data_IF_986501513442
#
_entry.id   IF_986501513442
#
_cell.length_a   1.000
_cell.length_b   1.000
_cell.length_c   1.000
_cell.angle_alpha   90.00
_cell.angle_beta   90.00
_cell.angle_gamma   90.00
#
_symmetry.space_group_name_H-M   'P 1'
#
loop_
_entity.id
_entity.type
_entity.pdbx_description
1 polymer ?
#
# COMPACT_ATOMS: atom_id res chain seq x y z
N UNK A 1 55.80 17.12 -55.79
CA UNK A 1 55.25 17.70 -56.99
C UNK A 1 53.78 16.97 -56.94
N UNK A 2 52.85 17.54 -56.98
CA UNK A 2 51.28 16.93 -56.81
C UNK A 2 50.50 18.45 -56.36
N UNK A 3 50.24 18.93 -57.33
CA UNK A 3 49.22 19.99 -57.60
C UNK A 3 47.82 19.17 -57.56
N UNK A 4 46.71 20.09 -56.34
CA UNK A 4 45.32 19.52 -56.29
C UNK A 4 44.48 20.77 -56.19
N UNK A 5 43.77 21.89 -57.50
CA UNK A 5 42.98 22.53 -57.09
C UNK A 5 41.71 22.59 -56.48
N UNK A 6 40.92 23.84 -55.56
CA UNK A 6 40.07 23.28 -54.78
C UNK A 6 38.65 23.63 -55.33
N UNK A 7 37.54 23.14 -54.39
CA UNK A 7 36.36 24.22 -54.89
C UNK A 7 35.57 23.85 -53.78
N UNK A 8 34.78 24.60 -53.09
CA UNK A 8 34.28 25.30 -52.23
C UNK A 8 32.62 25.03 -52.24
N UNK A 9 31.96 25.57 -51.24
CA UNK A 9 31.42 24.89 -49.97
C UNK A 9 29.37 24.57 -50.12
N UNK A 10 28.68 24.33 -49.25
CA UNK A 10 27.47 23.95 -48.52
C UNK A 10 26.60 22.96 -48.18
N UNK A 11 26.58 23.64 -47.17
CA UNK A 11 25.49 22.67 -45.79
C UNK A 11 24.87 21.44 -45.74
N UNK A 12 24.41 21.21 -44.71
CA UNK A 12 23.65 20.55 -43.80
C UNK A 12 24.14 20.13 -42.26
N UNK A 13 24.04 20.88 -41.72
CA UNK A 13 22.15 20.20 -40.65
C UNK A 13 23.23 19.57 -39.36
N UNK A 14 22.49 20.67 -37.62
CA UNK A 14 22.68 20.11 -36.84
C UNK A 14 21.92 18.62 -36.31
N UNK A 15 22.93 17.92 -35.61
CA UNK A 15 22.29 17.39 -34.38
C UNK A 15 23.01 16.78 -33.30
N UNK A 16 22.29 17.16 -32.29
CA UNK A 16 23.30 16.59 -30.77
C UNK A 16 23.10 17.05 -29.68
N UNK A 17 21.50 17.47 -29.43
CA UNK A 17 21.30 17.96 -28.34
C UNK A 17 20.59 16.67 -27.66
N UNK A 18 21.84 15.85 -26.94
CA UNK A 18 20.46 14.30 -26.06
C UNK A 18 20.05 15.89 -24.73
N UNK A 19 18.68 15.09 -25.10
CA UNK A 19 17.49 15.56 -23.97
C UNK A 19 17.50 14.09 -23.43
N UNK A 20 18.34 13.71 -22.40
CA UNK A 20 18.17 12.74 -21.34
C UNK A 20 16.39 13.04 -20.53
N UNK A 21 15.59 11.88 -21.22
CA UNK A 21 14.70 11.29 -20.87
C UNK A 21 14.43 11.32 -19.17
N UNK A 22 13.40 12.19 -18.84
CA UNK A 22 13.48 12.49 -17.13
C UNK A 22 12.16 11.08 -17.18
N UNK A 23 12.93 10.20 -16.79
CA UNK A 23 11.94 9.05 -16.73
C UNK A 23 11.19 8.75 -15.11
N UNK A 24 12.27 9.85 -13.98
CA UNK A 24 11.59 9.89 -12.47
C UNK A 24 10.79 10.03 -12.12
N UNK A 25 9.76 10.85 -12.34
CA UNK A 25 8.70 11.88 -12.48
C UNK A 25 7.74 11.07 -11.25
N UNK A 26 7.09 9.64 -11.50
CA UNK A 26 6.09 9.15 -11.64
C UNK A 26 5.95 7.97 -9.96
N UNK A 27 7.16 7.53 -10.13
CA UNK A 27 7.30 6.29 -8.80
C UNK A 27 8.07 7.28 -7.35
N UNK A 28 8.39 8.43 -8.03
CA UNK A 28 8.68 9.67 -6.93
C UNK A 28 7.19 9.77 -6.14
N UNK A 29 6.66 10.64 -6.62
CA UNK A 29 5.32 10.88 -6.37
C UNK A 29 4.76 9.76 -5.64
N UNK A 30 4.58 8.69 -5.98
CA UNK A 30 3.89 7.91 -4.95
C UNK A 30 4.44 7.13 -3.65
N UNK A 31 5.90 7.27 -4.03
CA UNK A 31 6.82 7.35 -2.57
C UNK A 31 6.35 7.84 -1.91
N UNK A 32 6.76 9.08 -2.10
CA UNK A 32 6.27 10.60 -1.16
C UNK A 32 4.78 10.58 -0.81
N UNK A 33 4.25 10.35 -1.51
CA UNK A 33 2.70 9.92 -1.00
C UNK A 33 2.99 9.18 0.17
N UNK A 34 2.97 7.72 -0.10
CA UNK A 34 2.78 7.05 1.09
C UNK A 34 4.15 7.17 2.02
N UNK A 35 5.02 7.81 1.43
CA UNK A 35 5.65 8.01 3.04
C UNK A 35 4.97 9.46 4.20
N UNK A 36 4.24 10.09 3.38
CA UNK A 36 3.16 11.24 3.85
C UNK A 36 2.67 10.72 4.69
N UNK A 37 1.72 9.56 3.89
CA UNK A 37 0.86 8.96 5.18
C UNK A 37 1.10 8.10 5.97
N UNK A 38 2.39 7.53 6.67
CA UNK A 38 2.90 6.61 6.82
C UNK A 38 3.11 7.84 8.37
N UNK A 39 4.06 8.80 7.81
CA UNK A 39 4.23 9.92 8.95
C UNK A 39 2.48 10.35 9.70
N UNK A 40 1.53 10.73 8.91
CA UNK A 40 0.26 11.00 9.77
C UNK A 40 0.10 10.21 10.47
N UNK A 41 -0.23 9.04 9.98
CA UNK A 41 -0.38 7.61 10.94
C UNK A 41 0.33 7.81 11.99
N UNK A 42 1.55 7.92 12.10
CA UNK A 42 2.23 7.71 13.48
C UNK A 42 2.26 8.72 13.86
N UNK A 43 1.65 10.46 13.68
CA UNK A 43 1.86 11.18 14.33
C UNK A 43 0.07 11.07 14.93
N UNK A 44 -0.33 10.86 14.07
CA UNK A 44 -1.94 10.53 14.92
C UNK A 44 -1.99 9.72 16.10
N UNK A 45 -0.72 8.35 16.02
CA UNK A 45 -1.09 7.11 16.76
C UNK A 45 -0.19 7.95 18.50
N UNK A 46 0.93 9.40 18.03
CA UNK A 46 1.58 9.58 18.91
C UNK A 46 0.29 10.58 19.49
N UNK A 47 -0.47 11.52 18.92
CA UNK A 47 -1.80 12.50 19.86
C UNK A 47 -2.68 11.58 20.36
N UNK A 48 -2.95 10.46 19.81
CA UNK A 48 -3.61 9.40 20.35
C UNK A 48 -2.85 8.94 22.15
N UNK A 49 -2.01 7.97 22.27
CA UNK A 49 -1.30 7.63 22.64
C UNK A 49 -1.32 8.69 24.21
N UNK A 50 -0.51 9.88 23.72
CA UNK A 50 -0.37 10.83 24.83
C UNK A 50 -1.48 11.31 25.20
N UNK A 51 -2.77 11.49 24.60
CA UNK A 51 -3.63 12.36 25.16
C UNK A 51 -4.56 11.02 26.00
N UNK A 52 -4.13 9.32 26.21
CA UNK A 52 -4.47 8.35 27.07
C UNK A 52 -3.42 7.90 28.11
N UNK A 53 -2.19 8.16 28.02
CA UNK A 53 -1.24 7.95 28.60
C UNK A 53 0.13 9.01 29.16
N UNK A 54 -0.48 9.86 29.68
CA UNK A 54 0.65 11.03 29.94
C UNK A 54 1.99 10.64 30.20
N UNK A 55 2.37 9.19 30.79
CA UNK A 55 3.30 8.64 31.39
C UNK A 55 4.31 7.91 30.10
N UNK A 56 3.37 7.70 28.93
CA UNK A 56 4.55 7.26 27.27
C UNK A 56 5.63 8.03 27.43
N UNK A 57 6.63 6.72 27.17
CA UNK A 57 7.83 7.09 27.19
C UNK A 57 8.19 7.12 24.91
N UNK A 58 9.07 7.30 25.13
CA UNK A 58 9.27 7.50 23.50
C UNK A 58 9.87 6.35 23.24
N UNK A 59 10.60 5.53 23.70
CA UNK A 59 11.20 4.09 23.82
C UNK A 59 9.83 2.89 23.89
N UNK A 60 9.05 3.29 24.19
CA UNK A 60 7.65 2.66 24.19
C UNK A 60 6.62 3.10 22.88
N UNK A 61 6.61 3.89 22.70
CA UNK A 61 5.99 4.51 21.39
C UNK A 61 6.66 3.87 20.50
N UNK A 62 8.00 3.51 20.57
CA UNK A 62 8.94 3.39 19.51
C UNK A 62 8.73 1.48 18.97
N UNK A 63 8.71 1.16 20.22
CA UNK A 63 8.18 -0.53 20.32
C UNK A 63 6.98 -0.41 19.44
N UNK A 64 5.52 -0.14 20.41
CA UNK A 64 4.15 0.04 20.09
C UNK A 64 4.56 0.28 18.19
N UNK A 65 4.69 1.30 17.65
CA UNK A 65 4.83 1.37 16.29
C UNK A 65 5.40 1.02 15.24
N UNK A 66 6.82 0.37 15.74
CA UNK A 66 8.05 -0.12 15.29
C UNK A 66 8.68 0.47 14.58
N UNK A 67 9.21 1.71 15.20
CA UNK A 67 9.87 2.48 14.76
C UNK A 67 11.73 2.14 15.18
N UNK A 68 12.45 3.22 14.59
CA UNK A 68 13.71 3.35 15.73
C UNK A 68 13.49 4.74 16.52
N UNK A 69 13.79 4.21 17.77
CA UNK A 69 13.69 5.47 18.58
C UNK A 69 14.28 6.48 18.07
N UNK A 70 15.47 6.83 17.49
CA UNK A 70 15.60 7.85 17.15
C UNK A 70 14.21 8.79 16.27
N UNK A 71 13.92 8.35 15.37
CA UNK A 71 12.65 8.29 14.37
C UNK A 71 11.66 9.28 15.60
N UNK A 72 11.29 8.13 16.51
CA UNK A 72 10.24 8.56 17.53
C UNK A 72 10.74 10.05 18.49
N UNK A 73 12.11 10.14 18.77
CA UNK A 73 12.64 11.39 19.18
C UNK A 73 11.84 12.51 18.66
N UNK A 74 12.30 12.23 17.07
CA UNK A 74 12.10 13.44 16.11
C UNK A 74 10.68 13.71 15.88
N UNK A 75 9.62 12.80 15.62
CA UNK A 75 8.39 13.37 16.16
C UNK A 75 7.56 13.56 17.32
N UNK A 76 8.16 13.20 18.51
CA UNK A 76 8.09 13.55 19.89
C UNK A 76 8.71 15.38 19.69
N UNK A 77 10.22 15.55 19.21
CA UNK A 77 10.45 17.31 18.90
C UNK A 77 9.32 17.52 18.08
N UNK A 78 8.89 17.15 16.81
CA UNK A 78 8.32 17.96 16.39
C UNK A 78 6.83 18.44 16.45
N UNK A 79 6.46 17.10 17.31
CA UNK A 79 5.03 17.55 18.14
C UNK A 79 5.01 19.16 18.83
N UNK A 80 5.90 18.91 20.09
CA UNK A 80 6.43 19.99 21.06
C UNK A 80 6.45 21.46 20.32
N UNK A 81 7.66 21.35 19.05
CA UNK A 81 8.15 22.35 18.39
C UNK A 81 6.81 22.76 17.68
N UNK A 82 5.54 22.12 17.18
CA UNK A 82 4.43 22.34 16.87
C UNK A 82 3.22 22.65 17.42
N UNK A 83 3.56 22.46 18.88
CA UNK A 83 2.36 23.30 20.44
C UNK A 83 1.82 22.07 20.42
N UNK A 84 1.67 21.08 20.18
CA UNK A 84 0.39 19.96 20.10
C UNK A 84 0.80 19.12 21.13
N UNK A 85 1.97 19.31 21.73
CA UNK A 85 2.08 18.79 23.14
C UNK A 85 2.86 19.32 24.25
N UNK A 86 2.78 19.24 25.50
CA UNK A 86 3.66 19.69 26.48
C UNK A 86 4.33 18.93 26.81
N UNK A 87 5.58 19.19 27.82
CA UNK A 87 6.53 18.55 28.26
C UNK A 87 6.36 19.74 30.07
N UNK A 88 6.30 18.09 30.80
CA UNK A 88 5.96 18.33 32.28
C UNK A 88 6.92 17.59 32.94
N UNK A 89 7.90 18.23 33.43
CA UNK A 89 8.89 17.47 34.60
C UNK A 89 8.23 17.07 35.89
N UNK A 90 8.04 15.87 35.89
CA UNK A 90 7.83 15.42 37.75
C UNK A 90 8.92 15.31 38.34
N UNK A 91 8.62 14.80 39.59
CA UNK A 91 9.72 14.25 40.81
C UNK A 91 10.16 12.41 40.57
N UNK A 92 11.46 12.33 40.26
CA UNK A 92 12.25 11.10 39.96
C UNK A 92 12.47 11.51 38.37
N UNK A 93 12.97 12.51 38.08
CA UNK A 93 13.60 12.57 36.71
C UNK A 93 12.19 12.06 35.43
N UNK A 94 11.18 12.29 35.70
CA UNK A 94 10.25 11.49 34.70
C UNK A 94 9.53 12.78 33.88
N UNK A 95 9.61 12.33 32.50
CA UNK A 95 8.58 13.45 31.48
C UNK A 95 7.54 12.65 31.40
N UNK A 96 6.34 13.88 31.37
CA UNK A 96 5.57 13.70 31.57
C UNK A 96 4.43 14.09 29.85
N UNK A 97 4.06 14.06 29.13
CA UNK A 97 3.57 14.54 27.56
C UNK A 97 1.78 14.65 28.14
N UNK A 98 1.38 16.17 27.83
CA UNK A 98 -0.12 16.41 27.28
C UNK A 98 -0.45 16.49 26.34
N UNK A 99 -1.55 16.70 26.05
CA UNK A 99 -2.01 17.77 24.92
C UNK A 99 -2.75 18.67 24.98
N UNK A 100 -2.19 19.40 24.17
CA UNK A 100 -2.55 21.05 24.38
C UNK A 100 -4.42 21.02 23.16
N UNK A 101 -4.99 22.18 23.93
CA UNK A 101 -6.31 22.33 23.19
C UNK A 101 -5.60 22.45 21.24
N UNK A 102 -4.17 23.17 20.98
CA UNK A 102 -4.33 22.70 19.51
C UNK A 102 -4.15 21.35 19.25
N UNK A 103 -3.01 20.44 20.36
CA UNK A 103 -3.05 18.87 19.74
C UNK A 103 -4.44 18.04 19.95
N UNK A 104 -5.71 18.85 20.87
CA UNK A 104 -6.77 18.04 19.99
C UNK A 104 -7.23 18.37 19.14
N UNK A 105 -7.47 20.09 18.62
CA UNK A 105 -7.72 20.19 17.02
C UNK A 105 -6.85 19.42 16.14
N UNK A 106 -5.67 19.60 16.32
CA UNK A 106 -4.57 18.73 15.23
C UNK A 106 -4.85 17.26 15.00
N UNK A 107 -5.57 16.72 16.25
CA UNK A 107 -5.64 15.04 16.56
C UNK A 107 -6.86 14.77 15.80
N UNK A 108 -8.00 15.41 15.80
CA UNK A 108 -9.49 15.50 15.35
C UNK A 108 -9.27 15.45 13.70
N UNK A 109 -8.36 16.94 13.07
CA UNK A 109 -8.11 17.05 11.74
C UNK A 109 -7.46 15.45 10.89
N UNK A 110 -6.36 14.68 12.10
CA UNK A 110 -5.80 13.38 11.42
C UNK A 110 -6.45 12.62 11.44
N UNK A 111 -7.32 12.34 12.28
CA UNK A 111 -8.29 11.15 12.85
C UNK A 111 -9.59 11.85 11.64
N UNK A 112 -10.41 12.76 11.03
CA UNK A 112 -10.68 13.35 10.19
C UNK A 112 -10.17 12.76 8.83
N UNK A 113 -9.06 13.20 8.63
CA UNK A 113 -8.09 12.29 7.00
C UNK A 113 -7.67 10.88 7.14
N UNK A 114 -7.43 10.56 8.23
CA UNK A 114 -7.79 9.24 7.77
C UNK A 114 -9.05 8.27 7.57
N UNK A 115 -10.14 8.63 8.63
CA UNK A 115 -11.21 8.16 8.19
C UNK A 115 -11.63 8.24 6.66
N UNK A 116 -11.30 9.36 6.41
CA UNK A 116 -12.20 9.72 4.64
C UNK A 116 -10.82 8.87 3.61
N UNK A 117 -10.04 8.89 4.28
CA UNK A 117 -8.68 7.78 3.62
C UNK A 117 -9.56 6.83 2.96
N UNK A 118 -9.74 5.98 4.28
CA UNK A 118 -10.19 4.52 4.86
C UNK A 118 -11.36 4.60 4.05
N UNK A 119 -12.26 5.02 4.20
CA UNK A 119 -13.51 5.26 3.52
C UNK A 119 -13.51 5.18 1.77
N UNK A 120 -12.47 6.13 1.16
CA UNK A 120 -12.36 6.33 -0.01
C UNK A 120 -11.70 5.07 -0.83
N UNK A 121 -10.39 4.65 0.02
CA UNK A 121 -10.19 3.24 -0.07
C UNK A 121 -10.78 1.86 -0.18
N UNK A 122 -11.88 1.71 1.11
CA UNK A 122 -12.97 0.88 0.65
C UNK A 122 -13.88 0.73 -0.25
N UNK A 123 -13.98 2.47 -0.40
CA UNK A 123 -15.44 2.21 -1.65
C UNK A 123 -14.36 2.00 -3.30
N UNK A 124 -12.99 2.38 -3.18
CA UNK A 124 -12.45 2.63 -4.75
C UNK A 124 -11.90 0.92 -4.58
N UNK A 125 -11.67 -0.48 -3.79
CA UNK A 125 -11.42 -1.07 -3.85
C UNK A 125 -12.76 -1.98 -3.90
N UNK A 126 -14.09 -1.76 -3.35
CA UNK A 126 -15.11 -2.37 -3.36
C UNK A 126 -15.70 -2.52 -5.09
N UNK A 127 -15.50 -1.28 -5.54
CA UNK A 127 -16.24 -1.02 -7.25
C UNK A 127 -14.98 -2.11 -7.78
N UNK A 128 -13.52 -2.15 -7.74
CA UNK A 128 -12.52 -2.54 -8.81
C UNK A 128 -12.72 -4.01 -8.49
N UNK A 129 -13.26 -4.44 -6.96
CA UNK A 129 -13.13 -6.02 -6.75
C UNK A 129 -15.00 -6.07 -7.57
N UNK A 130 -15.37 -5.44 -7.43
CA UNK A 130 -17.02 -6.08 -8.30
C UNK A 130 -16.65 -6.21 -9.77
N UNK A 131 -16.09 -5.21 -10.15
CA UNK A 131 -16.11 -4.94 -11.52
C UNK A 131 -14.88 -6.39 -12.22
N UNK A 132 -14.13 -6.75 -11.54
CA UNK A 132 -12.94 -7.41 -11.46
C UNK A 132 -13.84 -9.50 -11.56
N UNK A 133 -15.24 -9.41 -10.71
CA UNK A 133 -15.86 -10.73 -10.08
C UNK A 133 -16.14 -10.84 -11.25
N UNK A 134 -17.41 -9.44 -11.65
CA UNK A 134 -17.82 -9.53 -12.66
C UNK A 134 -16.98 -9.86 -14.45
N UNK A 135 -15.96 -9.65 -14.36
CA UNK A 135 -14.94 -10.16 -15.37
C UNK A 135 -14.81 -11.54 -15.12
N UNK A 136 -14.34 -12.15 -14.15
CA UNK A 136 -14.23 -13.44 -14.11
C UNK A 136 -15.39 -14.38 -14.10
N UNK A 137 -16.73 -13.91 -13.66
CA UNK A 137 -17.71 -14.61 -14.36
C UNK A 137 -18.15 -14.69 -16.17
N UNK A 138 -17.94 -13.43 -16.43
CA UNK A 138 -18.06 -13.42 -17.86
C UNK A 138 -17.28 -14.74 -18.40
N UNK A 139 -15.89 -14.76 -17.74
CA UNK A 139 -15.58 -16.05 -18.53
C UNK A 139 -16.09 -17.67 -17.70
N UNK A 140 -17.09 -17.45 -17.08
CA UNK A 140 -17.47 -18.77 -16.38
C UNK A 140 -16.66 -19.70 -14.81
N UNK A 141 -15.27 -18.41 -14.53
CA UNK A 141 -14.82 -18.42 -13.68
C UNK A 141 -16.09 -17.61 -12.50
N UNK A 142 -17.01 -18.97 -11.76
CA UNK A 142 -17.92 -18.72 -10.19
C UNK A 142 -17.28 -18.90 -9.44
N UNK A 143 -16.49 -19.69 -9.02
CA UNK A 143 -15.81 -20.21 -7.60
C UNK A 143 -14.61 -19.76 -7.74
N UNK A 144 -14.14 -18.87 -7.12
CA UNK A 144 -12.76 -18.47 -6.55
C UNK A 144 -12.39 -18.43 -5.54
N UNK A 145 -10.68 -18.38 -5.24
CA UNK A 145 -10.44 -18.11 -4.01
C UNK A 145 -9.40 -17.06 -4.34
N UNK A 146 -9.22 -16.23 -2.72
CA UNK A 146 -8.47 -14.73 -3.20
C UNK A 146 -7.38 -15.30 -2.41
N UNK A 147 -6.25 -14.60 -3.11
CA UNK A 147 -4.63 -14.72 -2.40
C UNK A 147 -4.10 -13.22 -1.42
N UNK A 148 -4.16 -13.59 -0.53
CA UNK A 148 -4.28 -12.95 0.24
C UNK A 148 -5.03 -13.04 1.54
N UNK A 149 -4.78 -12.22 3.12
CA UNK A 149 -5.76 -12.75 4.15
C UNK A 149 -6.07 -10.95 4.80
N UNK A 150 -5.36 -10.16 4.08
CA UNK A 150 -5.15 -8.59 5.13
C UNK A 150 -6.79 -7.95 4.89
N UNK A 151 -6.52 -6.85 5.01
CA UNK A 151 -8.01 -5.89 4.50
C UNK A 151 -8.36 -5.86 3.55
N UNK A 152 -8.18 -5.74 2.19
CA UNK A 152 -8.49 -6.42 1.55
C UNK A 152 -9.10 -7.75 0.52
N UNK A 153 -8.40 -8.61 1.76
CA UNK A 153 -9.02 -10.11 1.60
C UNK A 153 -10.51 -9.82 2.37
N UNK A 154 -10.36 -8.99 3.36
CA UNK A 154 -11.50 -8.85 3.86
C UNK A 154 -12.90 -8.10 2.99
N UNK A 155 -12.19 -6.99 2.38
CA UNK A 155 -13.27 -6.28 1.38
C UNK A 155 -13.63 -7.28 0.14
N UNK A 156 -12.78 -8.00 -0.04
CA UNK A 156 -13.22 -9.25 -0.95
C UNK A 156 -14.15 -10.04 -0.95
N UNK A 157 -14.31 -10.49 0.44
CA UNK A 157 -14.95 -11.79 1.17
C UNK A 157 -16.40 -10.68 1.19
N UNK A 158 -16.72 -9.35 1.64
CA UNK A 158 -17.81 -9.02 1.54
C UNK A 158 -18.42 -8.56 0.08
N UNK A 159 -17.58 -8.36 -1.04
CA UNK A 159 -17.95 -8.30 -2.47
C UNK A 159 -18.68 -9.08 -3.07
N UNK A 160 -18.07 -10.28 -3.20
CA UNK A 160 -17.83 -11.79 -3.21
C UNK A 160 -19.37 -12.05 -2.71
N UNK A 161 -20.11 -11.79 -1.87
CA UNK A 161 -21.52 -12.27 -1.12
C UNK A 161 -22.38 -11.36 -2.70
N UNK A 162 -22.30 -10.34 -2.94
CA UNK A 162 -23.20 -9.51 -3.78
C UNK A 162 -22.71 -9.69 -5.05
N UNK A 163 -21.99 -10.70 -5.83
CA UNK A 163 -21.03 -10.74 -6.93
C UNK A 163 -21.39 -12.25 -7.49
N UNK A 164 -21.41 -12.30 -8.86
CA UNK A 164 -21.66 -13.62 -9.50
C UNK A 164 -20.75 -14.11 -9.24
N UNK A 165 -19.67 -14.38 -9.36
CA UNK A 165 -18.85 -15.00 -8.41
C UNK A 165 -17.53 -15.03 -7.43
N UNK A 166 -18.23 -15.80 -6.32
CA UNK A 166 -18.09 -15.69 -5.54
C UNK A 166 -16.20 -16.29 -4.94
N UNK A 167 -16.28 -15.73 -3.46
CA UNK A 167 -14.40 -16.06 -3.19
C UNK A 167 -14.65 -17.02 -2.26
N UNK A 168 -14.64 -18.37 -2.19
CA UNK A 168 -14.78 -19.88 -1.59
C UNK A 168 -14.00 -20.06 -0.42
N UNK A 169 -12.26 -19.06 -0.73
CA UNK A 169 -11.32 -19.69 0.24
C UNK A 169 -10.38 -18.25 -0.24
N UNK A 170 -9.57 -18.75 0.89
CA UNK A 170 -8.70 -16.96 0.73
C UNK A 170 -7.32 -18.06 0.90
N UNK A 171 -6.11 -17.67 0.33
CA UNK A 171 -4.82 -18.35 0.03
C UNK A 171 -3.60 -18.05 1.10
N UNK A 172 -3.40 -17.73 1.88
CA UNK A 172 -2.25 -16.97 2.48
C UNK A 172 -1.00 -17.85 3.02
N UNK A 173 0.37 -18.30 2.48
CA UNK A 173 1.04 -19.26 2.63
C UNK A 173 1.85 -18.62 4.25
N UNK A 174 1.61 -19.17 5.22
CA UNK A 174 2.78 -18.44 6.59
C UNK A 174 1.76 -17.62 7.25
N UNK A 175 0.36 -17.31 7.03
CA UNK A 175 -0.69 -16.92 7.65
C UNK A 175 -1.01 -17.67 8.93
N UNK A 176 -1.48 -16.75 10.26
CA UNK A 176 -1.75 -17.49 11.39
C UNK A 176 -3.22 -17.78 11.52
N UNK A 177 -4.06 -16.76 10.28
CA UNK A 177 -5.05 -16.63 10.58
C UNK A 177 -6.17 -17.79 10.07
N UNK A 178 -6.79 -18.39 10.60
CA UNK A 178 -7.60 -19.84 10.46
C UNK A 178 -8.75 -19.03 9.02
N UNK A 179 -9.53 -17.93 9.53
CA UNK A 179 -10.40 -17.47 8.59
C UNK A 179 -10.11 -15.67 8.35
N UNK A 180 -11.16 -15.43 7.01
CA UNK A 180 -11.57 -14.28 6.51
C UNK A 180 -13.04 -14.18 6.50
N UNK A 181 -13.38 -13.33 6.92
CA UNK A 181 -15.16 -13.38 6.87
C UNK A 181 -15.93 -14.56 6.92
N UNK A 182 -15.46 -15.26 7.57
CA UNK A 182 -16.38 -16.58 7.84
C UNK A 182 -15.87 -17.95 6.58
N UNK A 183 -14.37 -17.49 5.83
CA UNK A 183 -13.97 -18.33 5.12
C UNK A 183 -12.75 -18.70 5.29
N UNK A 184 -12.60 -19.92 4.68
CA UNK A 184 -10.93 -20.56 5.18
C UNK A 184 -10.08 -20.10 4.78
N UNK A 185 -8.74 -19.49 5.59
CA UNK A 185 -7.65 -19.58 5.09
C UNK A 185 -7.00 -20.49 4.67
N UNK A 186 -6.16 -20.94 3.73
CA UNK A 186 -5.67 -22.33 3.41
C UNK A 186 -4.04 -21.89 2.82
N UNK A 187 -2.96 -22.58 3.44
CA UNK A 187 -2.12 -22.91 2.91
C UNK A 187 -1.45 -22.17 1.57
N UNK A 188 -2.45 -23.16 0.92
CA UNK A 188 -2.11 -23.58 -0.66
C UNK A 188 -3.42 -23.44 -1.58
N UNK A 189 -3.56 -23.41 -2.89
CA UNK A 189 -4.44 -23.55 -3.67
C UNK A 189 -5.01 -25.71 -3.42
N UNK A 190 -5.86 -25.89 -3.29
CA UNK A 190 -6.77 -26.78 -3.11
C UNK A 190 -7.30 -27.09 -4.81
N UNK A 191 -6.57 -27.84 -5.29
CA UNK A 191 -6.77 -28.77 -6.45
C UNK A 191 -8.22 -29.34 -6.09
N UNK A 192 -8.63 -30.24 -5.40
CA UNK A 192 -10.11 -30.93 -4.77
C UNK A 192 -11.14 -29.99 -4.88
N UNK A 193 -10.96 -29.03 -3.98
CA UNK A 193 -11.62 -27.94 -3.95
C UNK A 193 -12.32 -27.29 -5.36
N UNK A 194 -13.38 -27.55 -5.82
CA UNK A 194 -14.12 -26.86 -7.10
C UNK A 194 -13.82 -25.32 -7.19
N UNK A 195 -12.43 -25.21 -7.84
CA UNK A 195 -11.94 -23.65 -7.87
C UNK A 195 -11.20 -23.26 -9.04
N UNK A 196 -12.54 -21.92 -9.80
CA UNK A 196 -12.08 -22.05 -10.94
C UNK A 196 -10.74 -20.69 -11.48
N UNK A 197 -10.73 -20.27 -10.56
CA UNK A 197 -9.19 -19.03 -10.51
C UNK A 197 -9.33 -18.16 -9.17
N UNK A 198 -7.93 -17.56 -8.94
CA UNK A 198 -8.04 -16.70 -7.88
C UNK A 198 -7.99 -15.35 -8.35
N UNK A 199 -8.29 -14.43 -7.61
CA UNK A 199 -8.46 -12.73 -7.35
C UNK A 199 -7.35 -12.59 -6.13
N UNK A 200 -6.77 -11.35 -6.87
CA UNK A 200 -5.34 -11.04 -5.62
C UNK A 200 -5.88 -9.98 -4.99
N UNK A 201 -6.33 -10.53 -3.71
CA UNK A 201 -6.58 -9.70 -2.55
C UNK A 201 -5.35 -9.10 -1.75
N UNK A 202 -4.47 -8.89 -1.84
CA UNK A 202 -3.06 -8.03 -1.06
C UNK A 202 -2.85 -7.23 -1.26
N UNK A 203 -2.35 -6.12 -0.14
CA UNK A 203 -1.78 -4.67 -0.69
C UNK A 203 -0.46 -4.92 -0.02
N UNK A 204 0.05 -6.33 0.78
CA UNK A 204 1.06 -6.49 1.02
C UNK A 204 2.09 -7.53 0.13
N UNK A 205 3.26 -7.11 -0.29
CA UNK A 205 3.81 -7.56 -1.61
C UNK A 205 3.15 -8.03 -2.63
N UNK A 206 1.98 -7.51 -3.69
CA UNK A 206 0.86 -7.94 -4.83
C UNK A 206 1.71 -8.67 -5.74
N UNK A 207 3.23 -8.11 -5.67
CA UNK A 207 4.04 -8.75 -7.12
C UNK A 207 4.64 -10.40 -6.53
N UNK A 208 4.98 -9.87 -5.53
CA UNK A 208 5.83 -11.39 -4.77
C UNK A 208 4.62 -12.30 -4.80
N UNK A 209 3.55 -12.26 -4.17
CA UNK A 209 2.32 -13.26 -4.08
C UNK A 209 1.86 -14.02 -5.60
N UNK A 210 1.38 -12.61 -6.53
CA UNK A 210 1.30 -12.92 -7.66
C UNK A 210 2.10 -13.87 -8.38
N UNK A 211 3.12 -13.61 -8.68
CA UNK A 211 4.66 -14.33 -8.97
C UNK A 211 4.83 -15.79 -8.49
N UNK A 212 4.85 -15.93 -7.34
CA UNK A 212 4.98 -17.04 -6.45
C UNK A 212 3.64 -17.67 -6.64
N UNK A 213 2.28 -17.64 -6.83
CA UNK A 213 1.41 -18.35 -6.79
C UNK A 213 1.14 -18.50 -8.38
N UNK A 214 1.50 -17.54 -9.31
CA UNK A 214 1.43 -18.15 -10.78
C UNK A 214 2.93 -19.11 -11.38
N UNK A 215 3.44 -19.14 -10.49
CA UNK A 215 4.69 -20.12 -10.65
C UNK A 215 4.50 -21.52 -10.12
N UNK A 216 3.92 -21.73 -9.07
CA UNK A 216 3.51 -22.79 -8.34
C UNK A 216 2.04 -23.19 -9.07
N UNK A 217 1.29 -22.43 -9.85
CA UNK A 217 -0.19 -23.22 -10.21
C UNK A 217 -0.41 -22.53 -11.75
N UNK A 218 0.70 -22.98 -12.64
CA UNK A 218 1.00 -22.04 -13.79
C UNK A 218 -0.62 -22.13 -14.94
N UNK A 219 -1.70 -23.20 -14.50
CA UNK A 219 -2.82 -23.06 -15.07
C UNK A 219 -4.03 -22.48 -14.79
N UNK A 220 -3.63 -21.97 -13.75
CA UNK A 220 -4.95 -20.87 -12.62
C UNK A 220 -5.04 -19.63 -13.23
N UNK A 221 -6.14 -19.66 -13.51
CA UNK A 221 -5.74 -18.04 -14.46
C UNK A 221 -6.28 -17.26 -12.91
N UNK A 222 -5.30 -16.02 -13.06
CA UNK A 222 -5.50 -14.82 -11.69
C UNK A 222 -5.89 -13.38 -12.43
N UNK A 223 -7.00 -13.30 -11.30
CA UNK A 223 -7.42 -11.99 -11.90
C UNK A 223 -7.32 -11.00 -10.71
N UNK A 224 -6.83 -9.65 -11.35
CA UNK A 224 -5.84 -8.89 -10.55
C UNK A 224 -6.40 -7.73 -10.97
N UNK A 225 -7.06 -7.12 -9.61
CA UNK A 225 -7.91 -5.83 -9.50
C UNK A 225 -7.04 -4.61 -9.91
N UNK A 226 -7.74 -3.23 -10.74
CA UNK A 226 -7.28 -2.77 -11.58
C UNK A 226 -6.55 -1.83 -10.44
N UNK A 227 -6.56 -1.38 -9.47
CA UNK A 227 -6.00 -0.49 -8.34
C UNK A 227 -4.48 -1.26 -8.12
N UNK A 228 -4.18 -2.75 -8.41
CA UNK A 228 -3.42 -3.51 -8.14
C UNK A 228 -1.96 -3.98 -9.24
N UNK A 229 -2.26 -3.01 -10.23
CA UNK A 229 -2.31 -3.27 -11.79
C UNK A 229 -0.88 -2.60 -11.80
N UNK A 230 -0.31 -1.46 -11.42
CA UNK A 230 0.25 -0.56 -11.45
C UNK A 230 1.76 -0.92 -9.70
N UNK A 231 0.95 -2.13 -9.07
CA UNK A 231 2.18 -2.44 -8.36
C UNK A 231 2.50 -4.21 -8.49
N UNK A 232 1.92 -4.72 -9.57
CA UNK A 232 1.68 -6.10 -10.20
C UNK A 232 2.77 -6.03 -11.24
N UNK A 233 2.57 -5.36 -12.21
CA UNK A 233 3.31 -4.98 -13.46
C UNK A 233 3.93 -4.00 -13.45
N UNK A 234 5.24 -3.66 -13.91
CA UNK A 234 6.27 -2.46 -13.87
C UNK A 234 5.32 -2.17 -15.20
N UNK A 235 6.08 -0.77 -15.01
CA UNK A 235 5.23 0.11 -16.45
C UNK A 235 6.03 -0.17 -17.86
N UNK A 236 7.07 -1.28 -17.86
CA UNK A 236 7.33 -1.95 -19.22
C UNK A 236 6.83 -3.08 -19.64
N UNK A 237 5.83 -1.95 -20.34
CA UNK A 237 4.69 -3.65 -21.16
C UNK A 237 5.34 -5.17 -21.23
N UNK A 238 4.47 -5.85 -20.58
CA UNK A 238 3.85 -7.12 -21.32
C UNK A 238 2.16 -7.31 -20.48
N UNK A 239 1.54 -7.52 -21.32
CA UNK A 239 0.00 -7.92 -21.19
C UNK A 239 -0.06 -8.77 -21.76
N UNK A 240 0.35 -10.56 -21.35
CA UNK A 240 -0.42 -11.46 -21.85
C UNK A 240 -1.62 -11.58 -22.79
#
# INVERSE_FOLDING_TARGET
>A
MTTAVPVDPGQREQQGGRRTGKTGGMSDTLIRKKRTEREQEIMLRLLEEVANDESLSQSRFAQQVGIAKGLANAYFNRCLQKGWIKLRQVPKQRFLYYLTPQGFAEKASLTAKFLSCSYQFYRDARADLGATMEKASRNGHTRLAGLGDGELAEITAIVSEEAPADVVCFIAAGSSRERVVGRPVLADWDADGELHAAVLATLEEPKSVYQAFTAAHPDVPVYVPGQLHALVWDREGTRP
#
